data_IF_675555224588
#
_entry.id   IF_675555224588
#
_cell.length_a   1.000
_cell.length_b   1.000
_cell.length_c   1.000
_cell.angle_alpha   90.00
_cell.angle_beta   90.00
_cell.angle_gamma   90.00
#
_symmetry.space_group_name_H-M   'P 1'
#
loop_
_entity.id
_entity.type
_entity.pdbx_description
1 polymer ?
#
# COMPACT_ATOMS: atom_id res chain seq x y z
N UNK A 1 -5.29 5.90 8.49
CA UNK A 1 -5.47 4.83 7.35
C UNK A 1 -3.54 5.15 6.44
N UNK A 2 -3.38 6.27 5.81
CA UNK A 2 -2.38 6.27 4.54
C UNK A 2 -0.53 6.11 5.70
N UNK A 3 -0.50 6.73 6.90
CA UNK A 3 0.27 6.26 7.38
C UNK A 3 0.91 5.16 8.42
N UNK A 4 -0.58 5.07 8.88
CA UNK A 4 -0.34 3.73 9.28
C UNK A 4 -0.07 2.13 8.00
N UNK A 5 -0.58 2.28 7.01
CA UNK A 5 -0.70 1.42 6.24
C UNK A 5 1.22 2.10 5.47
N UNK A 6 1.92 3.09 5.26
CA UNK A 6 3.02 3.49 5.77
C UNK A 6 4.04 2.95 6.06
N UNK A 7 4.14 2.87 7.37
CA UNK A 7 4.33 2.29 8.83
C UNK A 7 4.57 0.60 8.83
N UNK A 8 3.47 0.43 8.33
CA UNK A 8 3.52 -1.58 8.18
C UNK A 8 4.16 -1.78 6.72
N UNK A 9 4.29 -0.99 5.76
CA UNK A 9 4.73 -1.31 4.80
C UNK A 9 6.45 -1.28 4.97
N UNK A 10 6.42 -0.38 5.53
CA UNK A 10 8.41 -0.50 5.81
C UNK A 10 8.51 -1.24 6.80
N UNK A 11 8.08 -2.06 7.79
CA UNK A 11 8.01 -3.65 8.27
C UNK A 11 8.08 -4.54 8.02
N UNK A 12 7.26 -4.46 6.32
CA UNK A 12 7.43 -5.24 5.20
C UNK A 12 8.62 -5.64 5.04
N UNK A 13 9.37 -7.28 5.00
CA UNK A 13 10.77 -7.42 4.24
C UNK A 13 10.53 -7.22 2.55
N UNK A 14 9.47 -7.09 2.09
CA UNK A 14 9.02 -6.66 0.64
C UNK A 14 9.08 -5.15 0.36
N UNK A 15 9.26 -4.60 1.07
CA UNK A 15 10.04 -2.52 1.13
C UNK A 15 11.42 -2.47 0.83
N UNK A 16 12.14 -3.30 1.47
CA UNK A 16 13.50 -3.42 1.03
C UNK A 16 13.44 -3.99 -0.94
N UNK A 17 12.77 -4.34 -0.94
CA UNK A 17 12.95 -5.01 -2.39
C UNK A 17 12.49 -4.12 -3.37
N UNK A 18 11.20 -3.41 -2.39
CA UNK A 18 10.39 -2.29 -3.24
C UNK A 18 11.16 -1.04 -3.36
N UNK A 19 12.58 -0.71 -2.48
CA UNK A 19 13.11 0.53 -2.62
C UNK A 19 14.19 0.36 -3.41
N UNK A 20 14.60 -1.19 -3.47
CA UNK A 20 15.61 -1.69 -4.37
C UNK A 20 15.37 -1.20 -6.04
N UNK A 21 13.97 -1.52 -6.26
CA UNK A 21 13.35 -1.00 -7.69
C UNK A 21 12.88 -0.29 -8.33
N UNK A 22 12.39 0.73 -7.24
CA UNK A 22 11.75 1.85 -7.23
C UNK A 22 12.23 3.01 -6.72
N UNK A 23 13.86 3.06 -6.11
CA UNK A 23 14.09 3.75 -5.09
C UNK A 23 13.54 4.17 -3.65
N UNK A 24 14.88 4.85 -3.30
CA UNK A 24 14.37 5.78 -2.10
C UNK A 24 12.97 6.37 -2.09
N UNK A 25 12.32 6.94 -3.31
CA UNK A 25 11.17 7.40 -3.36
C UNK A 25 9.92 6.22 -4.21
N UNK A 26 10.29 5.28 -2.86
CA UNK A 26 8.80 4.61 -3.15
C UNK A 26 7.85 4.66 -2.52
N UNK A 27 7.40 5.45 -1.72
CA UNK A 27 6.09 5.97 -1.03
C UNK A 27 5.55 7.58 -1.75
N UNK A 28 6.08 7.95 -2.69
CA UNK A 28 5.48 9.16 -3.53
C UNK A 28 4.13 8.84 -3.70
N UNK A 29 3.69 10.28 -3.58
CA UNK A 29 1.91 10.07 -3.36
C UNK A 29 1.75 11.06 -4.43
N UNK A 30 1.45 11.30 -5.41
CA UNK A 30 1.28 12.91 -6.12
C UNK A 30 -0.28 12.49 -6.92
N UNK A 31 -1.34 14.04 -6.25
CA UNK A 31 -2.43 13.99 -7.66
C UNK A 31 -3.35 12.84 -6.50
N UNK A 32 -3.34 12.56 -5.40
CA UNK A 32 -4.32 11.94 -4.88
C UNK A 32 -3.89 9.80 -4.67
N UNK A 33 -3.05 9.70 -5.10
CA UNK A 33 -2.72 8.23 -5.90
C UNK A 33 -0.94 8.01 -5.26
N UNK A 34 -0.49 6.68 -4.69
CA UNK A 34 0.84 6.44 -4.91
C UNK A 34 1.07 6.30 -6.70
N UNK A 35 2.50 6.88 -6.50
CA UNK A 35 3.19 7.13 -7.73
C UNK A 35 3.43 5.79 -8.71
N UNK A 36 3.46 4.53 -7.72
CA UNK A 36 4.02 3.41 -7.85
C UNK A 36 2.85 2.42 -7.68
N UNK A 37 2.30 1.70 -8.97
CA UNK A 37 1.32 1.23 -9.17
C UNK A 37 1.20 -0.35 -7.88
N UNK A 38 2.57 -0.43 -7.36
CA UNK A 38 2.29 -1.66 -6.12
C UNK A 38 2.04 -1.36 -5.12
N UNK A 39 2.88 -0.11 -4.57
CA UNK A 39 2.49 0.42 -3.68
C UNK A 39 0.65 1.09 -3.40
N UNK A 40 0.29 1.35 -4.73
CA UNK A 40 -1.12 2.17 -4.28
C UNK A 40 -2.53 0.70 -4.73
N UNK A 41 -1.77 -0.45 -4.92
CA UNK A 41 -2.58 -1.75 -5.22
C UNK A 41 -2.48 -2.02 -3.79
N UNK A 42 -1.51 -1.87 -2.89
CA UNK A 42 -1.09 -2.62 -1.32
C UNK A 42 -2.15 -1.85 -0.63
N UNK A 43 -2.40 -0.38 -1.09
CA UNK A 43 -2.59 0.58 0.00
C UNK A 43 -4.35 0.35 -0.33
N UNK A 44 -5.01 0.12 -1.42
CA UNK A 44 -6.36 -0.19 -1.57
C UNK A 44 -6.78 -1.27 -1.09
N UNK A 45 -5.88 -2.17 -0.80
CA UNK A 45 -6.34 -3.40 -0.47
C UNK A 45 -6.41 -3.55 1.00
N UNK A 46 -5.65 -2.64 1.26
CA UNK A 46 -5.45 -2.54 3.23
C UNK A 46 -6.76 -1.66 3.50
N UNK A 47 -7.21 -0.77 3.05
CA UNK A 47 -8.58 0.03 2.91
C UNK A 47 -9.57 -1.20 2.99
N UNK A 48 -9.43 -1.48 1.43
CA UNK A 48 -10.31 -2.72 1.24
C UNK A 48 -10.60 -4.11 2.40
N UNK A 49 -9.32 -3.94 3.43
CA UNK A 49 -9.41 -4.77 4.32
C UNK A 49 -10.39 -4.38 5.39
N UNK A 50 -10.29 -3.29 5.57
CA UNK A 50 -10.87 -2.05 6.82
C UNK A 50 -12.61 -2.08 6.46
N UNK A 51 -12.68 -2.18 4.93
CA UNK A 51 -14.17 -2.41 4.74
C UNK A 51 -14.60 -3.78 4.80
N UNK A 52 -15.56 -4.29 5.56
CA UNK A 52 -15.79 -5.76 5.81
C UNK A 52 -16.23 -6.25 4.61
N UNK A 53 -15.59 -7.56 3.72
CA UNK A 53 -15.96 -8.23 2.85
C UNK A 53 -17.80 -8.32 2.96
N UNK A 54 -18.22 -7.38 2.09
CA UNK A 54 -19.45 -7.45 1.79
C UNK A 54 -19.82 -8.99 1.99
N UNK A 55 -20.77 -9.41 2.66
CA UNK A 55 -20.80 -11.11 2.61
C UNK A 55 -21.13 -11.86 2.02
N UNK A 56 -20.13 -13.00 1.94
CA UNK A 56 -20.42 -14.25 1.16
C UNK A 56 -21.55 -14.75 1.73
N UNK A 57 -22.91 -13.94 2.03
CA UNK A 57 -24.15 -14.42 2.52
C UNK A 57 -24.29 -15.81 0.94
N UNK A 58 -23.94 -17.16 0.64
CA UNK A 58 -24.53 -17.61 -0.32
C UNK A 58 -23.98 -19.31 -0.14
#
# INVERSE_FOLDING_TARGET
MRNEYEEWLKEQPIYKTLVFQYGDKVLIHECGAYKHLAVELGYQAWIAKEVKPCNQDN
#
